data_IF_449419760353
#
_entry.id   IF_449419760353
#
_cell.length_a   1.000
_cell.length_b   1.000
_cell.length_c   1.000
_cell.angle_alpha   90.00
_cell.angle_beta   90.00
_cell.angle_gamma   90.00
#
_symmetry.space_group_name_H-M   'P 1'
#
loop_
_entity.id
_entity.type
_entity.pdbx_description
1 polymer ?
#
# COMPACT_ATOMS: atom_id res chain seq x y z
N UNK A 1 54.35 -50.27 48.31
CA UNK A 1 53.06 -50.45 47.77
C UNK A 1 53.13 -48.64 46.94
N UNK A 2 53.09 -49.05 45.99
CA UNK A 2 53.38 -47.74 44.85
C UNK A 2 51.71 -47.60 44.37
N UNK A 3 51.47 -46.16 44.47
CA UNK A 3 50.31 -45.94 43.88
C UNK A 3 50.60 -45.35 42.44
N UNK A 4 49.75 -46.02 41.26
CA UNK A 4 49.87 -45.36 40.11
C UNK A 4 48.86 -44.74 39.99
N UNK A 5 48.54 -42.98 39.29
CA UNK A 5 47.83 -42.32 39.17
C UNK A 5 47.30 -41.72 37.29
N UNK A 6 46.17 -42.36 37.42
CA UNK A 6 45.87 -42.20 36.09
C UNK A 6 45.56 -41.23 35.98
N UNK A 7 46.20 -40.17 35.04
CA UNK A 7 45.74 -38.75 34.53
C UNK A 7 44.99 -39.00 33.03
N UNK A 8 43.58 -39.05 33.20
CA UNK A 8 42.75 -38.72 31.86
C UNK A 8 42.68 -37.58 31.87
N UNK A 9 43.40 -37.62 30.52
CA UNK A 9 43.38 -35.65 29.03
C UNK A 9 42.05 -36.07 29.08
N UNK A 10 41.28 -35.26 29.29
CA UNK A 10 40.09 -34.57 28.06
C UNK A 10 40.44 -33.62 27.28
N UNK A 11 40.05 -34.26 26.12
CA UNK A 11 40.78 -33.39 24.78
C UNK A 11 38.92 -32.62 24.54
N UNK A 12 39.09 -31.09 24.80
CA UNK A 12 38.00 -30.63 24.78
C UNK A 12 38.00 -30.36 22.77
N UNK A 13 36.99 -31.03 22.10
CA UNK A 13 36.95 -30.71 20.65
C UNK A 13 36.28 -29.09 20.62
N UNK A 14 37.18 -28.50 20.31
CA UNK A 14 36.32 -27.00 19.84
C UNK A 14 35.35 -27.08 18.60
N UNK A 15 34.21 -27.44 18.92
CA UNK A 15 33.30 -26.87 17.41
C UNK A 15 33.24 -25.61 17.09
N UNK A 16 33.99 -25.08 16.21
CA UNK A 16 33.86 -23.76 15.71
C UNK A 16 33.01 -23.89 14.88
N UNK A 17 31.54 -23.27 15.24
CA UNK A 17 29.72 -23.33 14.54
C UNK A 17 30.43 -22.00 13.77
N UNK A 18 30.72 -21.71 12.65
CA UNK A 18 31.05 -21.05 11.93
C UNK A 18 29.28 -20.48 11.15
N UNK A 19 28.96 -19.76 11.94
CA UNK A 19 27.81 -19.19 11.74
C UNK A 19 27.93 -18.28 10.15
N UNK A 20 27.20 -18.95 9.05
CA UNK A 20 26.99 -18.18 7.98
C UNK A 20 26.28 -17.05 8.37
N UNK A 21 26.69 -16.06 8.80
CA UNK A 21 25.94 -14.62 8.86
C UNK A 21 25.13 -14.67 7.09
N UNK A 22 24.32 -14.97 7.21
CA UNK A 22 23.38 -14.38 6.07
C UNK A 22 22.88 -12.76 6.32
N UNK A 23 23.45 -12.21 5.69
CA UNK A 23 22.97 -10.91 5.53
C UNK A 23 22.03 -10.24 5.09
N UNK A 24 20.56 -11.03 5.55
CA UNK A 24 19.65 -10.42 5.77
C UNK A 24 19.78 -9.00 5.30
N UNK A 25 19.44 -8.38 4.19
CA UNK A 25 18.86 -7.38 3.96
C UNK A 25 17.99 -7.14 5.16
N UNK A 26 18.30 -5.94 6.01
CA UNK A 26 16.96 -5.52 6.37
C UNK A 26 15.88 -4.90 5.71
N UNK A 27 15.20 -5.79 5.82
CA UNK A 27 13.76 -5.21 4.78
C UNK A 27 13.30 -4.35 5.33
N UNK A 28 13.01 -3.28 4.12
CA UNK A 28 12.55 -2.05 4.30
C UNK A 28 11.05 -2.07 5.45
N UNK A 29 11.24 -1.23 6.64
CA UNK A 29 9.75 -0.77 7.38
C UNK A 29 8.75 -0.45 6.42
N UNK A 30 8.76 0.43 5.16
CA UNK A 30 7.78 0.54 4.55
C UNK A 30 7.10 -0.45 4.03
N UNK A 31 5.81 -0.46 4.20
CA UNK A 31 4.77 -1.22 3.49
C UNK A 31 4.66 -1.78 2.42
N UNK A 32 5.01 -0.87 1.45
CA UNK A 32 4.72 -0.44 -0.33
C UNK A 32 6.19 -0.95 -0.81
N UNK A 33 7.48 -0.82 0.25
CA UNK A 33 8.46 -1.25 -0.82
C UNK A 33 8.57 -2.83 -0.22
N UNK A 34 8.26 -3.44 0.62
CA UNK A 34 7.96 -4.51 1.38
C UNK A 34 7.42 -5.65 0.44
N UNK A 35 5.94 -5.27 0.14
CA UNK A 35 5.46 -5.97 -0.77
C UNK A 35 6.09 -5.32 -2.78
N UNK A 36 6.49 -4.94 -3.14
CA UNK A 36 7.07 -4.78 -4.26
C UNK A 36 8.22 -5.79 -4.26
N UNK A 37 9.15 -5.62 -3.26
CA UNK A 37 10.60 -6.51 -2.76
C UNK A 37 9.85 -8.30 -2.90
N UNK A 38 8.80 -8.48 -2.74
CA UNK A 38 8.29 -9.81 -2.18
C UNK A 38 7.81 -9.85 -3.71
N UNK A 39 7.33 -9.21 -4.60
CA UNK A 39 6.79 -9.27 -6.03
C UNK A 39 7.67 -9.48 -6.51
N UNK A 40 8.68 -8.67 -6.65
CA UNK A 40 10.08 -8.99 -7.51
C UNK A 40 11.17 -10.59 -7.53
N UNK A 41 10.47 -10.72 -6.21
CA UNK A 41 11.41 -12.07 -5.75
C UNK A 41 10.74 -13.06 -6.49
N UNK A 42 9.71 -13.52 -6.42
CA UNK A 42 8.79 -14.24 -7.40
C UNK A 42 8.70 -13.78 -8.39
N UNK A 43 8.59 -12.53 -9.11
CA UNK A 43 9.12 -12.89 -10.58
C UNK A 43 10.45 -13.08 -11.50
N UNK A 44 11.91 -13.02 -10.61
CA UNK A 44 12.71 -13.21 -10.49
C UNK A 44 12.94 -14.61 -10.88
N UNK A 45 12.19 -15.50 -9.96
CA UNK A 45 11.95 -16.87 -9.90
C UNK A 45 11.04 -17.33 -10.84
N UNK A 46 10.09 -16.92 -11.76
CA UNK A 46 9.11 -17.44 -12.35
C UNK A 46 9.61 -16.99 -13.85
N UNK A 47 10.02 -15.29 -13.90
CA UNK A 47 10.55 -15.52 -15.45
C UNK A 47 11.26 -14.25 -16.05
N UNK A 48 11.71 -14.46 -14.44
CA UNK A 48 13.25 -13.15 -14.70
C UNK A 48 13.15 -11.60 -15.03
N UNK A 49 11.54 -11.33 -16.01
CA UNK A 49 11.44 -10.08 -15.74
C UNK A 49 10.83 -9.55 -14.88
N UNK A 50 10.83 -7.88 -15.04
CA UNK A 50 9.85 -7.02 -13.79
C UNK A 50 8.42 -7.30 -13.90
N UNK A 51 7.28 -6.59 -13.32
CA UNK A 51 5.93 -6.86 -14.03
C UNK A 51 5.42 -5.49 -13.57
N UNK A 52 5.19 -4.74 -14.60
CA UNK A 52 4.47 -3.27 -14.26
C UNK A 52 3.30 -3.01 -13.88
N UNK A 53 2.31 -4.60 -13.79
CA UNK A 53 1.15 -5.03 -13.56
C UNK A 53 1.09 -5.00 -11.79
N UNK A 54 2.02 -5.53 -11.22
CA UNK A 54 2.59 -5.64 -9.78
C UNK A 54 2.72 -4.69 -9.43
N UNK A 55 3.48 -3.57 -9.63
CA UNK A 55 3.27 -2.45 -9.13
C UNK A 55 2.41 -1.40 -9.29
N UNK A 56 1.13 -2.05 -10.38
CA UNK A 56 0.26 -1.42 -10.62
C UNK A 56 -0.79 -1.63 -9.44
N UNK A 57 -0.85 -3.22 -8.58
CA UNK A 57 -1.82 -3.50 -7.83
C UNK A 57 -1.24 -3.04 -6.87
N UNK A 58 -0.09 -2.91 -6.10
CA UNK A 58 0.56 -2.44 -5.38
C UNK A 58 0.15 -0.91 -4.87
N UNK A 59 0.58 -0.11 -5.62
CA UNK A 59 0.02 1.91 -6.00
C UNK A 59 -1.12 1.69 -5.58
N UNK A 60 -2.30 0.88 -6.39
CA UNK A 60 -3.46 1.31 -5.96
C UNK A 60 -4.54 0.70 -4.81
N UNK A 61 -3.85 -0.51 -4.14
CA UNK A 61 -4.02 -1.25 -2.81
C UNK A 61 -3.18 -0.13 -1.65
N UNK A 62 -2.66 0.55 -2.02
CA UNK A 62 -2.38 2.07 -1.04
C UNK A 62 -3.02 3.03 -1.40
N UNK A 63 -3.00 3.81 -2.39
CA UNK A 63 -4.53 4.29 -2.46
C UNK A 63 -5.51 4.58 -1.74
N UNK A 64 -5.97 3.29 -2.51
CA UNK A 64 -7.45 2.68 -2.21
C UNK A 64 -7.83 2.80 -0.25
N UNK A 65 -6.61 2.45 0.64
CA UNK A 65 -6.26 2.29 1.78
C UNK A 65 -5.94 3.66 2.43
N UNK A 66 -5.39 4.87 1.82
CA UNK A 66 -5.04 6.02 1.87
C UNK A 66 -6.50 7.16 2.07
N UNK A 67 -7.31 6.58 1.17
CA UNK A 67 -8.48 7.44 0.54
C UNK A 67 -9.48 6.73 1.74
N UNK A 68 -9.84 5.47 1.87
CA UNK A 68 -10.70 4.84 2.99
C UNK A 68 -10.35 5.59 4.58
N UNK A 69 -9.08 5.59 4.74
CA UNK A 69 -8.38 6.10 6.23
C UNK A 69 -8.65 7.93 6.22
N UNK A 70 -8.43 8.50 5.19
CA UNK A 70 -8.79 9.90 5.23
C UNK A 70 -10.50 9.97 5.29
N UNK A 71 -11.31 9.12 4.36
CA UNK A 71 -12.57 9.12 4.87
C UNK A 71 -13.27 8.74 5.97
N UNK A 72 -12.28 8.40 6.78
CA UNK A 72 -13.10 7.64 8.23
C UNK A 72 -13.08 9.33 8.91
N UNK A 73 -11.70 9.70 8.65
CA UNK A 73 -11.58 10.96 9.91
C UNK A 73 -12.41 12.20 9.52
N UNK A 74 -12.81 12.43 8.09
CA UNK A 74 -14.07 12.81 7.82
C UNK A 74 -14.92 13.06 8.11
N UNK A 75 -15.48 11.43 8.72
CA UNK A 75 -16.74 11.27 9.23
C UNK A 75 -16.69 11.77 10.58
N UNK A 76 -15.49 11.63 11.34
CA UNK A 76 -15.20 12.32 12.62
C UNK A 76 -15.23 13.64 12.46
N UNK A 77 -14.59 13.97 11.86
CA UNK A 77 -13.70 15.60 12.06
C UNK A 77 -14.57 16.78 11.19
N UNK A 78 -14.82 16.21 9.59
CA UNK A 78 -15.17 16.79 8.93
C UNK A 78 -16.67 17.78 9.27
N UNK A 79 -16.84 19.24 8.68
CA UNK A 79 -18.28 19.93 9.16
C UNK A 79 -18.76 20.43 8.29
N UNK A 80 -18.35 20.39 6.65
CA UNK A 80 -19.41 21.25 5.51
C UNK A 80 -19.74 19.08 5.27
N UNK A 81 -21.17 19.39 5.07
CA UNK A 81 -22.04 18.61 4.45
C UNK A 81 -21.82 17.65 3.11
N UNK A 82 -21.35 18.45 2.14
CA UNK A 82 -20.42 18.33 0.70
C UNK A 82 -19.41 17.64 0.90
N UNK A 83 -18.62 17.84 2.04
CA UNK A 83 -17.52 16.94 2.35
C UNK A 83 -17.80 15.40 2.86
N UNK A 84 -18.51 15.60 3.88
CA UNK A 84 -19.08 14.33 4.53
C UNK A 84 -19.59 13.34 3.40
N UNK A 85 -20.69 14.02 2.45
CA UNK A 85 -21.49 13.20 1.73
C UNK A 85 -20.13 12.78 0.37
N UNK A 86 -19.26 13.54 -0.02
CA UNK A 86 -18.11 12.82 -0.62
C UNK A 86 -17.58 11.51 0.25
N UNK A 87 -16.70 12.01 1.45
CA UNK A 87 -16.27 10.95 1.72
C UNK A 87 -17.01 9.60 1.82
N UNK A 88 -18.26 9.93 2.65
CA UNK A 88 -19.41 8.32 2.12
C UNK A 88 -19.24 7.95 1.07
N UNK A 89 -19.38 8.31 -0.05
CA UNK A 89 -19.28 8.04 -1.26
C UNK A 89 -17.99 7.23 -1.81
N UNK A 90 -16.99 7.79 -1.08
CA UNK A 90 -15.35 7.64 -1.71
C UNK A 90 -15.73 6.00 -0.50
N UNK A 91 -15.72 5.61 0.59
CA UNK A 91 -15.77 4.65 1.69
C UNK A 91 -16.81 3.47 0.77
N UNK A 92 -17.88 3.98 0.17
CA UNK A 92 -18.62 2.80 -0.28
C UNK A 92 -18.01 2.21 -1.52
N UNK A 93 -17.45 3.40 -2.40
CA UNK A 93 -16.82 2.78 -3.65
C UNK A 93 -14.99 2.28 -3.94
N UNK A 94 -14.32 2.62 -2.81
CA UNK A 94 -12.97 2.64 -2.38
C UNK A 94 -13.21 0.96 -1.65
N UNK A 95 -13.99 0.65 -0.48
CA UNK A 95 -14.62 -0.80 -0.15
C UNK A 95 -14.43 -1.79 -1.54
N UNK A 96 -15.18 -1.30 -2.59
CA UNK A 96 -15.51 -2.27 -3.69
C UNK A 96 -14.49 -2.55 -4.42
N UNK A 97 -13.84 -1.57 -5.13
CA UNK A 97 -12.56 -2.01 -5.47
C UNK A 97 -11.89 -2.71 -4.53
N UNK A 98 -11.10 -1.79 -3.42
CA UNK A 98 -10.39 -2.95 -2.23
C UNK A 98 -10.50 -3.95 -2.54
N UNK A 99 -11.96 -4.98 -2.00
CA UNK A 99 -12.28 -6.10 -2.21
C UNK A 99 -11.81 -6.44 -3.16
N UNK A 100 -12.12 -6.00 -4.66
CA UNK A 100 -12.05 -7.04 -5.86
C UNK A 100 -10.64 -6.87 -5.65
N UNK A 101 -9.60 -6.02 -6.11
CA UNK A 101 -8.19 -5.76 -5.98
C UNK A 101 -7.77 -6.78 -5.70
N UNK A 102 -7.81 -7.07 -4.26
CA UNK A 102 -7.66 -7.92 -3.26
C UNK A 102 -7.85 -9.46 -3.67
N UNK A 103 -9.12 -9.88 -4.16
CA UNK A 103 -9.70 -11.21 -4.79
C UNK A 103 -8.53 -11.21 -6.06
N UNK A 104 -8.42 -10.14 -6.80
CA UNK A 104 -7.30 -10.60 -8.22
C UNK A 104 -5.91 -10.68 -7.49
N UNK A 105 -5.70 -10.08 -6.64
CA UNK A 105 -3.86 -10.24 -5.55
C UNK A 105 -4.26 -11.97 -5.38
N UNK A 106 -5.32 -12.05 -4.55
CA UNK A 106 -4.54 -13.58 -4.34
C UNK A 106 -4.88 -14.68 -4.95
N UNK A 107 -5.30 -14.44 -6.77
CA UNK A 107 -5.60 -15.77 -7.27
C UNK A 107 -4.19 -15.36 -7.83
N UNK A 108 -3.60 -14.20 -8.35
CA UNK A 108 -2.45 -14.11 -8.88
C UNK A 108 -1.37 -14.09 -7.97
N UNK A 109 -1.38 -14.62 -7.00
CA UNK A 109 0.25 -14.86 -6.12
C UNK A 109 0.30 -13.20 -5.91
N UNK A 110 0.08 -11.83 -6.04
CA UNK A 110 0.43 -10.58 -6.17
C UNK A 110 0.22 -10.52 -4.71
N UNK A 111 1.78 -9.90 -3.78
CA UNK A 111 1.71 -9.66 -2.51
C UNK A 111 1.02 -7.82 -2.46
N UNK A 112 0.02 -7.39 -2.31
CA UNK A 112 -0.44 -6.39 -1.58
C UNK A 112 0.23 -5.41 -0.21
N UNK A 113 0.20 -4.17 0.09
CA UNK A 113 0.34 -3.86 0.79
C UNK A 113 0.00 -4.20 2.34
N UNK A 114 0.53 -4.55 3.71
CA UNK A 114 -0.32 -4.87 4.72
C UNK A 114 -1.06 -3.92 5.10
N UNK A 115 -0.34 -2.41 5.40
CA UNK A 115 -0.75 -1.35 6.25
C UNK A 115 -0.49 -0.04 5.32
N UNK A 116 -0.98 1.14 5.00
CA UNK A 116 -0.16 2.06 4.29
C UNK A 116 1.25 2.32 4.42
N UNK A 117 1.81 2.68 3.06
CA UNK A 117 3.28 3.44 3.09
C UNK A 117 3.29 4.14 4.19
N UNK A 118 5.08 4.55 4.50
CA UNK A 118 4.92 5.93 4.76
C UNK A 118 4.75 7.21 4.82
N UNK A 119 4.62 7.47 3.54
CA UNK A 119 4.46 8.78 3.21
C UNK A 119 2.71 8.81 3.12
N UNK A 120 1.69 8.07 2.49
CA UNK A 120 0.55 8.12 3.08
C UNK A 120 -0.01 8.21 4.47
N UNK A 121 0.99 7.51 4.87
CA UNK A 121 0.54 7.30 6.90
C UNK A 121 0.90 8.65 7.01
N UNK A 122 1.75 9.90 6.17
CA UNK A 122 2.19 11.21 7.06
C UNK A 122 1.18 12.08 6.66
N UNK A 123 0.65 11.58 5.51
CA UNK A 123 -0.88 12.58 5.18
C UNK A 123 -2.01 12.34 6.31
N UNK A 124 -2.00 11.13 6.41
CA UNK A 124 -2.96 10.75 7.45
C UNK A 124 -2.94 11.29 8.92
N UNK A 125 -1.75 11.36 9.52
CA UNK A 125 -1.16 12.07 10.23
C UNK A 125 -0.85 13.33 10.76
N UNK A 126 -1.08 14.04 9.16
CA UNK A 126 -1.07 15.38 9.35
C UNK A 126 -2.61 15.96 8.99
N UNK A 127 -2.76 15.42 8.81
CA UNK A 127 -4.46 15.89 8.26
C UNK A 127 -5.31 14.98 10.06
N UNK A 128 -5.16 14.22 10.65
CA UNK A 128 -5.63 14.22 11.93
C UNK A 128 -5.48 14.76 13.05
N UNK A 129 -4.22 16.14 12.54
CA UNK A 129 -3.78 17.33 13.33
C UNK A 129 -4.93 18.25 13.47
N UNK A 130 -5.81 18.41 12.32
CA UNK A 130 -6.72 19.26 11.85
C UNK A 130 -7.92 19.43 12.58
N UNK A 131 -8.64 20.46 12.58
CA UNK A 131 -10.06 20.36 12.71
C UNK A 131 -10.42 21.81 12.02
N UNK A 132 -11.81 21.57 12.11
CA UNK A 132 -12.86 22.95 11.40
C UNK A 132 -12.10 23.11 9.85
N UNK A 133 -12.32 24.53 9.67
CA UNK A 133 -12.57 24.28 8.15
C UNK A 133 -11.39 24.23 7.64
N UNK A 134 -10.10 24.32 7.88
CA UNK A 134 -8.52 24.02 7.97
C UNK A 134 -8.30 22.38 7.71
N UNK A 135 -9.17 21.27 8.41
CA UNK A 135 -9.34 20.17 8.03
C UNK A 135 -10.75 20.09 6.85
N UNK A 136 -11.22 20.51 6.47
CA UNK A 136 -11.84 20.51 5.23
C UNK A 136 -11.30 20.53 4.32
N UNK A 137 -10.48 21.98 4.06
CA UNK A 137 -9.61 22.11 2.99
C UNK A 137 -8.22 21.04 2.63
N UNK A 138 -7.78 20.99 3.67
CA UNK A 138 -6.43 20.04 3.37
C UNK A 138 -7.10 18.90 3.30
N UNK A 139 -8.45 18.20 3.54
CA UNK A 139 -8.59 16.53 2.70
C UNK A 139 -9.15 17.26 1.42
N UNK A 140 -9.64 18.02 1.36
CA UNK A 140 -10.21 18.34 -0.42
C UNK A 140 -8.67 18.69 -1.12
N UNK A 141 -8.35 18.87 -1.01
CA UNK A 141 -6.37 19.33 -1.14
C UNK A 141 -5.93 18.01 -1.72
N UNK A 142 -5.96 17.13 -0.36
CA UNK A 142 -5.46 15.93 -0.56
C UNK A 142 -6.07 15.00 -1.41
N UNK A 143 -7.42 15.05 -1.77
CA UNK A 143 -8.29 14.27 -2.45
C UNK A 143 -8.04 14.35 -3.73
N UNK A 144 -8.01 16.35 -4.16
CA UNK A 144 -7.64 16.55 -5.85
C UNK A 144 -6.45 16.30 -6.22
N UNK A 145 -5.44 15.95 -5.65
CA UNK A 145 -4.40 15.83 -5.88
C UNK A 145 -4.13 14.44 -5.99
N UNK A 146 -4.99 13.08 -5.06
CA UNK A 146 -4.60 11.96 -4.84
C UNK A 146 -5.31 11.17 -6.17
N UNK A 147 -6.42 11.72 -6.58
CA UNK A 147 -7.55 11.39 -7.34
C UNK A 147 -6.83 11.72 -9.08
N UNK A 148 -6.09 13.14 -9.36
CA UNK A 148 -5.09 13.36 -10.52
C UNK A 148 -4.28 12.20 -10.33
N UNK A 149 -3.71 11.26 -9.78
CA UNK A 149 -2.59 10.64 -9.48
C UNK A 149 -2.94 9.10 -9.82
N UNK A 150 -4.54 9.02 -9.30
CA UNK A 150 -5.39 7.76 -9.44
C UNK A 150 -5.91 7.38 -11.01
N UNK A 151 -6.19 8.48 -11.13
CA UNK A 151 -6.90 8.70 -12.77
C UNK A 151 -5.74 8.45 -13.81
N UNK A 152 -4.36 9.35 -13.63
CA UNK A 152 -3.80 8.62 -14.75
C UNK A 152 -3.28 7.00 -14.31
N UNK A 153 -2.70 6.78 -12.88
CA UNK A 153 -2.06 5.59 -12.70
C UNK A 153 -3.43 4.25 -13.36
N UNK A 154 -5.31 4.42 -13.52
CA UNK A 154 -5.55 3.59 -13.79
C UNK A 154 -5.65 3.49 -15.30
N UNK A 155 -5.62 4.77 -15.75
CA UNK A 155 -5.73 5.05 -17.45
C UNK A 155 -4.79 4.17 -18.07
N UNK A 156 -3.24 4.46 -17.50
CA UNK A 156 -2.17 3.95 -18.09
C UNK A 156 -2.59 2.08 -17.93
N UNK A 157 -2.65 1.87 -16.48
CA UNK A 157 -2.95 0.36 -16.26
C UNK A 157 -4.26 -0.64 -17.11
N UNK A 158 -5.07 0.17 -17.75
CA UNK A 158 -6.17 0.08 -18.57
C UNK A 158 -6.16 -0.07 -19.80
N UNK A 159 -5.34 0.92 -20.14
CA UNK A 159 -4.23 0.83 -21.80
C UNK A 159 -3.14 0.07 -22.37
N UNK A 160 -2.52 0.02 -21.10
CA UNK A 160 -1.33 -1.35 -20.88
C UNK A 160 -0.84 -2.06 -20.28
N UNK A 161 -1.44 -2.54 -19.57
CA UNK A 161 -1.47 -3.54 -18.81
C UNK A 161 -1.44 -5.48 -19.33
N UNK A 162 -0.95 -6.30 -19.30
CA UNK A 162 -0.52 -7.13 -19.48
C UNK A 162 -1.60 -8.62 -19.28
N UNK A 163 -1.65 -8.01 -17.69
CA UNK A 163 -2.52 -9.34 -17.16
C UNK A 163 -3.61 -8.64 -17.73
N UNK A 164 -4.68 -9.29 -18.36
CA UNK A 164 -6.01 -9.44 -18.40
C UNK A 164 -7.08 -9.17 -17.30
N UNK A 165 -6.77 -9.77 -15.94
CA UNK A 165 -7.77 -9.34 -14.72
C UNK A 165 -7.29 -7.83 -14.71
N UNK A 166 -6.25 -7.08 -14.26
CA UNK A 166 -5.66 -6.31 -13.47
C UNK A 166 -6.14 -5.31 -14.22
N UNK A 167 -6.37 -4.96 -16.12
CA UNK A 167 -6.54 -4.35 -16.92
C UNK A 167 -8.08 -4.36 -17.07
N UNK A 168 -9.13 -5.42 -16.90
CA UNK A 168 -10.17 -5.11 -16.78
C UNK A 168 -10.81 -4.24 -15.43
N UNK A 169 -9.99 -4.31 -14.26
CA UNK A 169 -10.09 -4.10 -13.37
C UNK A 169 -9.97 -2.69 -13.12
N UNK A 170 -8.76 -2.13 -13.93
CA UNK A 170 -9.18 -0.59 -13.93
C UNK A 170 -9.30 0.04 -14.74
N UNK A 171 -9.97 -0.87 -15.70
CA UNK A 171 -10.85 -0.27 -17.29
C UNK A 171 -12.09 0.09 -16.60
N UNK A 172 -12.42 -0.62 -15.87
CA UNK A 172 -14.02 -1.36 -14.95
C UNK A 172 -13.99 0.03 -13.69
N UNK A 173 -13.00 0.61 -13.09
CA UNK A 173 -12.64 1.32 -11.86
C UNK A 173 -12.48 2.87 -12.28
N UNK A 174 -11.67 3.09 -13.38
CA UNK A 174 -11.40 4.14 -13.92
C UNK A 174 -12.74 5.22 -14.16
N UNK A 175 -13.64 5.23 -14.66
CA UNK A 175 -15.03 6.33 -14.63
C UNK A 175 -15.42 6.33 -13.09
N UNK A 176 -15.37 5.72 -12.14
CA UNK A 176 -15.93 6.05 -10.93
C UNK A 176 -14.71 6.89 -10.26
N UNK A 177 -13.34 6.76 -10.53
CA UNK A 177 -12.43 7.89 -10.30
C UNK A 177 -12.15 8.97 -10.93
N UNK A 178 -12.85 8.93 -12.01
CA UNK A 178 -12.80 10.42 -12.73
C UNK A 178 -14.12 10.90 -12.29
N UNK A 179 -15.36 10.69 -12.18
CA UNK A 179 -16.58 10.60 -11.43
C UNK A 179 -16.21 11.91 -10.15
N UNK A 180 -15.55 11.02 -9.52
CA UNK A 180 -14.63 11.11 -8.14
C UNK A 180 -14.20 12.73 -8.33
N UNK A 181 -13.24 12.81 -8.72
CA UNK A 181 -12.35 13.68 -9.23
C UNK A 181 -13.07 15.04 -9.62
N UNK A 182 -13.67 14.84 -10.39
CA UNK A 182 -14.89 15.72 -10.97
C UNK A 182 -15.80 16.26 -9.99
N UNK A 183 -16.51 15.59 -9.01
CA UNK A 183 -16.90 15.98 -7.49
C UNK A 183 -16.28 16.72 -6.52
N UNK A 184 -15.25 16.47 -6.42
CA UNK A 184 -14.17 17.29 -5.35
C UNK A 184 -13.55 18.75 -5.97
N UNK A 185 -13.15 18.42 -7.44
CA UNK A 185 -12.68 19.82 -8.18
C UNK A 185 -14.10 20.77 -7.86
N UNK A 186 -15.21 19.99 -7.53
CA UNK A 186 -16.81 20.53 -7.55
C UNK A 186 -16.38 21.46 -6.42
N UNK A 187 -16.15 20.84 -5.15
CA UNK A 187 -16.16 21.09 -3.75
C UNK A 187 -15.08 21.85 -3.32
N UNK A 188 -14.01 21.87 -4.35
CA UNK A 188 -12.58 22.84 -3.95
C UNK A 188 -13.15 23.88 -4.73
N UNK A 189 -13.83 24.25 -5.45
CA UNK A 189 -14.00 25.47 -5.93
C UNK A 189 -14.71 26.34 -5.22
N UNK A 190 -15.42 25.71 -3.95
CA UNK A 190 -16.55 25.96 -3.90
C UNK A 190 -16.28 26.19 -1.62
N UNK A 191 -14.92 26.14 -1.59
CA UNK A 191 -13.92 25.96 -0.09
C UNK A 191 -13.37 26.65 -0.42
N UNK A 192 -14.01 27.89 0.63
CA UNK A 192 -13.22 29.27 0.93
C UNK A 192 -12.65 29.17 2.59
#
# INVERSE_FOLDING_TARGET
MKKIGLILALAIASLNFQACSENKKSGSTDSVENANDANDEKEKQATGEDDDDNEFAVKAANGGMLEMELARLVREKGQRSDVKEFAAMMMADHQKANDELKAIAGRKNITLPARLGDDEQKHVDELAKLSGTEFDKKYVDLMVDDHEKDVKLFKEAADDADDADLKAFAAKTLPTLQKHLERIKMIDKNID
#
